data_IF_104145297798
#
_entry.id   IF_104145297798
#
_cell.length_a   1.000
_cell.length_b   1.000
_cell.length_c   1.000
_cell.angle_alpha   90.00
_cell.angle_beta   90.00
_cell.angle_gamma   90.00
#
_symmetry.space_group_name_H-M   'P 1'
#
loop_
_entity.id
_entity.type
_entity.pdbx_description
1 polymer ?
#
# COMPACT_ATOMS: atom_id res chain seq x y z
N UNK A 1 20.03 2.00 -8.74
CA UNK A 1 18.69 1.83 -8.17
C UNK A 1 19.14 1.44 -6.56
N UNK A 2 18.08 2.07 -5.78
CA UNK A 2 18.38 1.70 -3.83
C UNK A 2 17.72 0.77 -3.80
N UNK A 3 17.00 0.26 -4.02
CA UNK A 3 16.26 -1.00 -3.97
C UNK A 3 16.05 -1.97 -4.90
N UNK A 4 15.79 -3.35 -4.27
CA UNK A 4 15.73 -4.30 -5.18
C UNK A 4 14.37 -4.48 -5.88
N UNK A 5 13.81 -4.22 -7.00
CA UNK A 5 12.72 -4.02 -7.41
C UNK A 5 12.55 -5.65 -8.28
N UNK A 6 11.30 -6.06 -7.55
CA UNK A 6 10.36 -7.18 -8.17
C UNK A 6 9.28 -6.68 -9.40
N UNK A 7 9.46 -8.06 -10.46
CA UNK A 7 8.08 -7.36 -11.70
C UNK A 7 7.35 -8.49 -11.63
N UNK A 8 6.05 -8.73 -10.41
CA UNK A 8 5.24 -9.77 -10.96
C UNK A 8 4.77 -9.38 -12.13
N UNK A 9 4.42 -8.50 -12.60
CA UNK A 9 3.21 -8.88 -13.66
C UNK A 9 4.13 -7.27 -14.89
N UNK A 10 3.69 -7.30 -15.85
CA UNK A 10 4.22 -6.06 -16.97
C UNK A 10 3.86 -5.02 -16.57
N UNK A 11 4.52 -3.93 -16.20
CA UNK A 11 4.39 -2.65 -15.93
C UNK A 11 3.71 -3.04 -14.20
N UNK A 12 3.87 -3.87 -13.39
CA UNK A 12 3.69 -3.91 -12.44
C UNK A 12 4.93 -3.92 -11.68
N UNK A 13 5.35 -3.52 -10.79
CA UNK A 13 6.53 -3.38 -9.65
C UNK A 13 6.30 -3.34 -8.34
N UNK A 14 7.14 -4.22 -7.86
CA UNK A 14 7.22 -3.97 -5.93
C UNK A 14 8.19 -3.79 -5.52
N UNK A 15 9.26 -3.32 -4.33
CA UNK A 15 9.83 -3.39 -3.72
C UNK A 15 9.74 -3.35 -1.67
N UNK A 16 11.04 -3.71 -1.31
CA UNK A 16 10.66 -3.47 -0.09
C UNK A 16 11.47 -2.61 0.52
N UNK A 17 11.11 -1.76 1.43
CA UNK A 17 11.92 -1.14 2.13
C UNK A 17 12.49 -1.69 3.51
N UNK A 18 14.30 -1.21 3.85
CA UNK A 18 14.40 -1.89 5.20
C UNK A 18 13.93 -1.37 6.15
N UNK A 19 13.21 -0.46 7.00
CA UNK A 19 12.54 0.03 7.50
C UNK A 19 11.17 -0.90 7.56
N UNK A 20 10.72 -1.71 8.53
CA UNK A 20 9.60 -2.40 8.66
C UNK A 20 9.18 -3.75 7.80
N UNK A 21 10.18 -3.58 6.76
CA UNK A 21 9.74 -4.60 5.73
C UNK A 21 8.83 -4.01 4.85
N UNK A 22 8.20 -3.04 5.17
CA UNK A 22 7.20 -2.26 4.18
C UNK A 22 7.53 -2.45 2.77
N UNK A 23 6.07 -3.08 1.87
CA UNK A 23 6.21 -3.25 0.62
C UNK A 23 5.81 -1.85 -0.06
N UNK A 24 6.20 -1.37 -1.01
CA UNK A 24 5.89 -0.08 -1.94
C UNK A 24 5.87 -0.90 -3.56
N UNK A 25 4.23 -0.69 -3.99
CA UNK A 25 3.60 -1.00 -5.23
C UNK A 25 4.13 0.24 -6.10
N UNK A 26 3.82 -0.51 -7.13
CA UNK A 26 4.05 0.72 -8.56
C UNK A 26 3.72 0.25 -9.59
N UNK A 27 3.00 0.64 -10.35
CA UNK A 27 1.89 0.51 -11.27
C UNK A 27 2.55 1.55 -12.42
N UNK A 28 2.38 1.29 -13.79
CA UNK A 28 2.68 2.02 -14.99
C UNK A 28 1.93 1.79 -16.11
N UNK A 29 1.62 2.43 -16.85
CA UNK A 29 0.35 2.50 -18.05
C UNK A 29 1.24 3.62 -19.08
N UNK A 30 1.29 3.72 -20.17
CA UNK A 30 1.17 5.22 -21.25
C UNK A 30 0.82 6.60 -20.45
N UNK A 31 0.28 6.70 -19.76
CA UNK A 31 -0.23 7.65 -19.69
C UNK A 31 -0.27 8.31 -17.64
N UNK A 32 -0.05 7.33 -17.33
CA UNK A 32 0.14 7.25 -15.30
C UNK A 32 1.42 6.48 -14.92
N UNK A 33 1.91 7.27 -13.54
CA UNK A 33 3.09 6.29 -12.69
C UNK A 33 1.91 6.13 -11.64
N UNK A 34 1.67 4.71 -10.76
CA UNK A 34 1.02 5.45 -9.70
C UNK A 34 1.80 4.12 -9.05
N UNK A 35 2.24 5.44 -7.79
CA UNK A 35 2.43 4.60 -6.52
C UNK A 35 1.62 4.27 -5.51
N UNK A 36 1.66 3.02 -4.79
CA UNK A 36 1.03 2.47 -4.03
C UNK A 36 2.02 2.14 -2.48
N UNK A 37 1.58 2.99 -1.58
CA UNK A 37 2.44 3.51 -0.31
C UNK A 37 3.80 3.80 -0.27
N UNK A 38 4.40 5.07 0.33
CA UNK A 38 5.10 5.61 -0.13
C UNK A 38 6.73 5.66 1.53
N UNK A 39 6.06 4.52 2.13
CA UNK A 39 7.26 4.61 3.35
C UNK A 39 6.87 5.56 4.40
N UNK A 40 8.06 5.78 5.01
CA UNK A 40 8.79 6.64 6.01
C UNK A 40 8.80 8.06 6.28
N UNK A 41 9.58 8.07 5.15
CA UNK A 41 10.86 9.36 5.07
C UNK A 41 10.78 10.06 3.81
N UNK A 42 11.10 11.41 3.54
CA UNK A 42 11.41 11.88 2.82
C UNK A 42 12.73 11.42 2.03
N UNK A 43 13.78 10.86 2.86
CA UNK A 43 15.02 10.01 2.59
C UNK A 43 14.66 8.94 1.51
N UNK A 44 13.64 8.23 2.44
CA UNK A 44 12.92 6.72 1.09
C UNK A 44 12.24 7.47 0.17
N UNK A 45 11.06 8.25 0.34
CA UNK A 45 10.85 8.86 -0.89
C UNK A 45 11.77 9.36 -2.02
N UNK A 46 13.00 10.02 -1.67
CA UNK A 46 13.83 10.31 -2.93
C UNK A 46 14.33 9.31 -3.16
N UNK A 47 14.67 8.37 -2.84
CA UNK A 47 15.17 7.19 -3.21
C UNK A 47 14.39 6.50 -4.03
N UNK A 48 12.96 6.51 -3.46
CA UNK A 48 11.72 5.72 -4.58
C UNK A 48 11.81 6.49 -5.59
N UNK A 49 12.06 7.66 -5.96
CA UNK A 49 11.08 8.63 -6.59
C UNK A 49 12.62 8.38 -8.12
N UNK A 50 14.10 7.99 -7.37
CA UNK A 50 15.02 7.60 -8.53
C UNK A 50 14.72 6.91 -9.02
N UNK A 51 14.45 5.62 -8.34
CA UNK A 51 14.67 4.22 -8.43
C UNK A 51 13.30 4.03 -10.04
N UNK A 52 11.93 4.95 -9.69
CA UNK A 52 11.18 5.08 -10.29
C UNK A 52 11.10 5.52 -11.86
N UNK A 53 11.80 6.89 -11.68
CA UNK A 53 12.02 7.24 -13.05
C UNK A 53 13.40 6.55 -13.90
N UNK A 54 14.19 5.88 -13.46
CA UNK A 54 15.19 4.61 -14.03
C UNK A 54 14.23 3.15 -14.72
N UNK A 55 12.94 3.36 -13.83
CA UNK A 55 12.37 1.79 -13.99
C UNK A 55 11.35 2.32 -15.24
N UNK A 56 10.47 3.25 -15.20
CA UNK A 56 9.42 4.04 -16.31
C UNK A 56 9.78 5.08 -17.01
N UNK A 57 10.87 5.63 -17.03
CA UNK A 57 11.07 6.85 -17.44
C UNK A 57 10.54 8.14 -17.65
N UNK A 58 9.89 8.05 -16.02
CA UNK A 58 8.59 8.87 -15.78
C UNK A 58 8.74 9.51 -14.18
N UNK A 59 8.09 10.16 -13.61
CA UNK A 59 7.64 11.03 -12.30
C UNK A 59 6.44 10.30 -11.85
N UNK A 60 5.81 9.90 -10.84
CA UNK A 60 5.11 9.40 -9.84
C UNK A 60 3.97 10.18 -10.70
N UNK A 61 2.89 10.35 -11.08
CA UNK A 61 1.65 11.23 -11.53
C UNK A 61 0.55 10.93 -10.37
N UNK A 62 0.08 9.61 -9.64
CA UNK A 62 -0.51 9.29 -8.80
C UNK A 62 -0.15 8.64 -7.37
N UNK A 63 -0.66 8.33 -6.29
CA UNK A 63 0.15 7.83 -4.89
C UNK A 63 -1.16 7.64 -4.91
N UNK A 64 -1.46 6.45 -4.07
CA UNK A 64 -2.68 5.60 -3.32
C UNK A 64 -2.17 5.18 -2.11
N UNK A 65 -2.88 5.80 -0.92
CA UNK A 65 -2.14 5.19 0.22
C UNK A 65 -3.13 4.26 0.89
N UNK A 66 -2.93 3.09 1.25
CA UNK A 66 -3.56 2.02 1.43
C UNK A 66 -4.14 2.25 3.33
N UNK A 67 -4.30 2.75 3.55
CA UNK A 67 -4.49 3.06 5.50
C UNK A 67 -3.40 4.59 6.16
N UNK A 68 -3.33 4.39 7.09
CA UNK A 68 -3.13 5.58 7.75
C UNK A 68 -1.75 5.14 8.91
N UNK A 69 -1.31 4.20 8.54
CA UNK A 69 -0.20 3.33 9.43
C UNK A 69 0.56 4.73 8.86
N UNK A 70 1.69 5.04 9.80
CA UNK A 70 3.25 6.53 9.22
C UNK A 70 4.21 5.41 8.13
N UNK A 71 4.56 4.10 7.97
CA UNK A 71 5.09 3.19 7.10
C UNK A 71 4.66 3.23 5.68
N UNK A 72 3.40 3.54 5.72
CA UNK A 72 2.58 3.24 4.38
C UNK A 72 2.61 4.86 3.93
N UNK A 73 2.40 5.65 5.07
CA UNK A 73 1.87 7.56 4.37
C UNK A 73 2.98 8.75 4.63
N UNK A 74 3.70 8.43 5.01
CA UNK A 74 4.99 9.67 5.71
C UNK A 74 5.91 10.17 4.80
N UNK A 75 6.31 9.20 3.30
CA UNK A 75 6.21 9.82 2.38
C UNK A 75 6.17 10.33 1.09
N UNK A 76 4.74 10.55 1.78
CA UNK A 76 3.72 11.11 0.18
C UNK A 76 4.45 12.60 0.14
N UNK A 77 5.12 13.40 1.06
CA UNK A 77 5.33 15.20 0.62
C UNK A 77 6.63 14.41 -0.45
N UNK A 78 7.20 13.96 -0.52
CA UNK A 78 8.42 13.61 -1.18
C UNK A 78 8.13 13.54 -2.46
N UNK A 79 6.86 13.38 -3.08
CA UNK A 79 6.55 13.24 -4.43
C UNK A 79 5.55 14.68 -4.94
N UNK A 80 6.15 15.55 -5.17
CA UNK A 80 5.77 16.79 -5.21
C UNK A 80 5.13 16.04 -6.95
N UNK A 81 3.63 16.68 -6.92
CA UNK A 81 3.47 16.81 -7.84
C UNK A 81 2.24 15.58 -8.84
N UNK A 82 2.46 14.29 -8.04
CA UNK A 82 1.82 13.41 -8.34
C UNK A 82 0.18 13.53 -7.13
N UNK A 83 -0.92 13.44 -7.65
CA UNK A 83 -2.14 13.29 -6.99
C UNK A 83 -2.51 12.04 -6.27
N UNK A 84 -2.82 12.29 -4.90
CA UNK A 84 -2.61 11.55 -3.24
C UNK A 84 -4.29 11.24 -3.45
N UNK A 85 -4.60 10.23 -3.46
CA UNK A 85 -6.05 9.27 -3.06
C UNK A 85 -5.36 8.64 -2.03
N UNK A 86 -6.52 8.59 -0.43
CA UNK A 86 -6.78 7.56 0.63
C UNK A 86 -7.84 7.49 1.17
N UNK A 87 -8.05 6.94 2.35
CA UNK A 87 -8.87 6.48 2.74
C UNK A 87 -9.42 8.05 4.05
N UNK A 88 -10.32 7.96 4.56
CA UNK A 88 -10.70 9.20 5.39
C UNK A 88 -9.85 9.39 6.57
N UNK A 89 -9.22 8.14 6.70
CA UNK A 89 -8.50 8.31 8.01
C UNK A 89 -7.71 8.54 8.16
N UNK A 90 -6.45 8.48 6.86
CA UNK A 90 -5.39 8.93 6.41
C UNK A 90 -5.61 10.27 6.50
N UNK A 91 -6.62 10.86 5.86
CA UNK A 91 -6.21 12.64 5.58
C UNK A 91 -6.81 12.90 7.21
N UNK A 92 -7.27 12.43 7.94
CA UNK A 92 -7.20 12.98 9.85
C UNK A 92 -6.01 12.34 10.40
N UNK A 93 -5.13 11.31 9.98
CA UNK A 93 -3.96 11.06 10.43
C UNK A 93 -2.49 12.58 10.12
N UNK A 94 -2.83 12.87 8.53
CA UNK A 94 -1.82 13.74 8.05
C UNK A 94 -2.43 15.12 8.36
N UNK A 95 -3.33 15.43 9.30
CA UNK A 95 -4.11 16.99 9.60
C UNK A 95 -3.83 16.40 11.21
N UNK A 96 -5.04 16.70 11.55
CA UNK A 96 -5.24 16.77 12.99
C UNK A 96 -4.63 15.67 13.95
N UNK A 97 -4.53 14.08 13.23
CA UNK A 97 -3.86 12.44 13.70
C UNK A 97 -2.61 12.97 13.96
N UNK A 98 -1.40 14.00 13.24
CA UNK A 98 -0.33 13.84 13.11
C UNK A 98 0.80 13.82 14.24
N UNK A 99 0.12 14.24 15.44
CA UNK A 99 0.94 14.14 16.76
C UNK A 99 0.95 11.89 16.91
N UNK A 100 -0.26 11.67 16.57
CA UNK A 100 -0.27 10.29 17.33
C UNK A 100 0.00 9.12 16.17
N UNK A 101 0.34 9.77 14.63
CA UNK A 101 1.24 8.77 13.94
C UNK A 101 2.86 9.29 14.18
N UNK A 102 2.88 10.16 14.84
CA UNK A 102 4.83 10.47 15.22
C UNK A 102 5.14 9.43 16.10
N UNK A 103 4.15 9.54 17.00
CA UNK A 103 4.44 8.80 18.70
C UNK A 103 4.56 7.75 18.15
N UNK A 104 3.46 6.74 17.59
CA UNK A 104 3.76 5.32 16.82
C UNK A 104 4.74 4.66 15.90
N UNK A 105 4.98 5.69 15.60
CA UNK A 105 6.71 5.88 14.47
C UNK A 105 7.56 5.89 15.04
N UNK A 106 7.71 6.87 16.62
CA UNK A 106 8.54 6.83 17.40
C UNK A 106 8.81 5.10 18.41
N UNK A 107 7.41 4.41 18.64
CA UNK A 107 7.42 3.31 19.55
C UNK A 107 8.37 2.23 18.51
N UNK A 108 7.70 1.85 17.18
CA UNK A 108 8.87 1.37 16.09
C UNK A 108 10.25 1.76 15.87
N UNK A 109 10.85 2.84 16.44
CA UNK A 109 12.01 3.04 16.45
C UNK A 109 12.36 3.70 15.05
N UNK A 110 11.53 4.82 14.43
CA UNK A 110 11.68 5.06 13.30
C UNK A 110 12.71 6.51 13.98
N UNK A 111 13.48 6.71 13.09
CA UNK A 111 14.56 7.89 13.67
C UNK A 111 13.74 9.47 13.75
N UNK A 112 13.57 10.41 14.57
CA UNK A 112 12.83 11.35 14.81
C UNK A 112 13.31 12.17 13.98
N UNK A 113 14.61 12.49 13.47
CA UNK A 113 14.46 14.03 13.02
C UNK A 113 14.26 13.98 11.65
N UNK A 114 14.21 12.10 10.76
CA UNK A 114 13.87 12.15 9.97
C UNK A 114 11.92 12.53 9.46
N UNK A 115 11.86 11.66 10.76
CA UNK A 115 10.01 11.71 11.07
C UNK A 115 9.48 13.15 11.14
N UNK A 116 10.82 13.81 11.80
CA UNK A 116 10.23 15.67 12.15
C UNK A 116 10.17 16.09 10.39
N UNK A 117 11.21 15.77 9.59
CA UNK A 117 10.55 16.22 8.30
C UNK A 117 9.98 15.95 7.46
N UNK A 118 9.11 14.45 7.68
CA UNK A 118 8.41 13.95 7.07
C UNK A 118 7.02 14.75 7.32
N UNK A 119 6.81 14.78 8.90
CA UNK A 119 5.47 15.64 9.66
C UNK A 119 5.22 16.64 9.11
N UNK A 120 6.70 17.32 8.84
CA UNK A 120 6.44 19.04 8.58
C UNK A 120 6.25 19.12 6.93
N UNK A 121 6.33 18.29 6.93
CA UNK A 121 5.91 18.26 5.10
C UNK A 121 4.37 17.84 4.72
N UNK A 122 3.96 17.14 5.99
CA UNK A 122 2.77 16.29 5.34
C UNK A 122 1.01 17.23 5.53
N UNK A 123 0.94 16.76 4.56
CA UNK A 123 -1.13 17.36 3.99
C UNK A 123 -1.51 16.33 3.50
N UNK A 124 -2.91 16.66 3.85
CA UNK A 124 -4.20 15.86 3.40
C UNK A 124 -4.32 15.65 1.99
N UNK A 125 -4.30 14.35 1.99
CA UNK A 125 -4.62 13.76 0.17
C UNK A 125 -5.34 15.13 -0.48
N UNK A 126 -5.33 14.92 -1.53
CA UNK A 126 -5.67 15.60 -2.85
C UNK A 126 -7.35 14.84 -3.12
N UNK A 127 -7.59 13.84 -2.89
CA UNK A 127 -8.94 13.21 -3.13
C UNK A 127 -9.15 12.04 -1.83
N UNK A 128 -10.09 12.18 -1.05
CA UNK A 128 -10.60 11.10 -0.03
C UNK A 128 -11.39 10.45 -0.76
N UNK A 129 -11.14 8.79 -0.60
CA UNK A 129 -11.80 7.68 -1.31
C UNK A 129 -12.08 6.88 -0.50
N UNK A 130 -13.33 6.07 -0.70
CA UNK A 130 -13.26 4.39 -0.67
C UNK A 130 -13.31 3.22 -2.07
N UNK A 131 -13.74 3.86 -3.23
CA UNK A 131 -13.18 3.69 -4.03
C UNK A 131 -13.21 4.62 -5.48
N UNK A 132 -12.03 3.93 -6.46
CA UNK A 132 -12.02 5.18 -7.62
C UNK A 132 -10.95 4.23 -8.71
N UNK A 133 -11.52 4.26 -9.72
CA UNK A 133 -11.02 3.38 -11.07
C UNK A 133 -9.50 4.16 -11.56
N UNK A 134 -8.76 4.07 -11.54
CA UNK A 134 -7.21 4.99 -12.36
C UNK A 134 -7.23 4.63 -13.83
N UNK A 135 -7.33 5.62 -14.32
CA UNK A 135 -6.60 5.26 -16.22
C UNK A 135 -5.30 5.10 -16.33
N UNK A 136 -4.32 4.55 -16.58
CA UNK A 136 -3.42 5.02 -17.06
C UNK A 136 -3.00 4.81 -18.74
N UNK A 137 -4.22 5.22 -19.43
CA UNK A 137 -4.03 5.17 -20.60
C UNK A 137 -4.05 3.87 -21.44
N UNK A 138 -3.71 2.87 -20.87
CA UNK A 138 -3.60 1.30 -21.72
C UNK A 138 -3.74 0.43 -20.42
N UNK A 139 -4.36 0.82 -19.80
CA UNK A 139 -4.82 -0.13 -18.42
C UNK A 139 -5.13 0.99 -17.06
N UNK A 140 -6.25 0.35 -16.72
CA UNK A 140 -7.10 0.88 -15.32
C UNK A 140 -6.27 -0.17 -14.43
N UNK A 141 -6.70 0.75 -13.03
CA UNK A 141 -6.46 -0.31 -11.68
C UNK A 141 -8.14 0.20 -11.17
N UNK A 142 -7.80 -0.83 -9.97
CA UNK A 142 -9.06 -0.02 -9.45
C UNK A 142 -8.59 -0.71 -8.04
N UNK A 143 -8.95 1.08 -7.63
CA UNK A 143 -8.78 1.47 -5.98
C UNK A 143 -10.00 1.09 -5.18
N UNK A 144 -9.98 0.08 -4.01
CA UNK A 144 -11.06 -0.15 -2.87
C UNK A 144 -11.29 -0.71 -1.47
N UNK A 145 -11.93 -0.53 -0.61
CA UNK A 145 -12.35 -0.89 0.09
C UNK A 145 -12.64 -2.38 0.54
N UNK A 146 -12.44 -3.34 0.50
CA UNK A 146 -12.62 -4.14 0.51
C UNK A 146 -13.82 -5.27 1.95
N UNK A 147 -13.79 -4.06 2.91
CA UNK A 147 -14.14 -4.50 4.19
C UNK A 147 -13.22 -4.20 5.15
N UNK A 148 -13.73 -3.88 6.33
CA UNK A 148 -12.74 -3.98 7.77
C UNK A 148 -11.92 -5.77 8.33
N UNK A 149 -11.00 -4.95 8.64
CA UNK A 149 -10.04 -6.15 8.90
C UNK A 149 -8.72 -5.46 9.53
N UNK A 150 -7.55 -5.08 9.11
CA UNK A 150 -6.11 -4.42 10.12
C UNK A 150 -6.57 -3.43 10.67
N UNK A 151 -7.43 -2.31 9.67
CA UNK A 151 -8.24 -1.13 10.00
C UNK A 151 -9.84 -1.40 9.53
N UNK A 152 -10.48 -0.24 9.97
CA UNK A 152 -11.66 -0.24 9.37
C UNK A 152 -11.85 0.68 8.52
N UNK A 153 -10.71 1.14 7.27
CA UNK A 153 -10.55 1.55 6.39
C UNK A 153 -9.52 1.37 5.26
N UNK A 154 -9.55 0.11 5.45
CA UNK A 154 -8.08 -0.53 4.66
C UNK A 154 -8.58 -0.39 2.57
N UNK A 155 -7.51 -0.01 1.89
CA UNK A 155 -7.92 0.14 0.75
C UNK A 155 -6.81 -1.00 -0.07
N UNK A 156 -7.24 -1.83 -1.17
CA UNK A 156 -6.56 -2.49 -1.77
C UNK A 156 -6.57 -1.70 -3.52
N UNK A 157 -5.26 -2.42 -4.14
CA UNK A 157 -5.38 -1.93 -5.77
C UNK A 157 -5.30 -2.90 -6.41
N UNK A 158 -6.32 -3.52 -7.17
CA UNK A 158 -6.61 -4.54 -8.19
C UNK A 158 -6.08 -3.89 -9.38
N UNK A 159 -4.85 -4.84 -9.85
CA UNK A 159 -4.29 -4.77 -11.16
C UNK A 159 -4.44 -5.80 -12.42
N UNK A 160 -5.73 -5.69 -13.20
CA UNK A 160 -6.08 -6.78 -13.79
C UNK A 160 -4.71 -6.94 -15.09
N UNK A 161 -4.88 -8.52 -15.14
CA UNK A 161 -3.80 -9.03 -15.81
C UNK A 161 -4.07 -8.40 -17.82
N UNK A 162 -2.84 -7.86 -18.31
CA UNK A 162 -2.72 -7.41 -19.80
C UNK A 162 -2.47 -8.39 -20.91
N UNK A 163 -3.74 -8.72 -21.38
CA UNK A 163 -3.67 -10.54 -22.18
C UNK A 163 -3.33 -11.86 -21.01
N UNK A 164 -3.84 -12.51 -22.17
CA UNK A 164 -4.51 -14.08 -21.19
C UNK A 164 -3.52 -14.74 -20.23
N UNK A 165 -2.41 -14.29 -20.70
CA UNK A 165 -0.97 -15.18 -20.00
C UNK A 165 -0.71 -14.13 -18.74
N UNK A 166 -1.00 -13.11 -18.20
CA UNK A 166 -0.79 -13.08 -17.08
C UNK A 166 -2.06 -12.69 -16.37
N UNK A 167 -1.16 -12.69 -14.86
CA UNK A 167 -1.90 -12.87 -13.73
C UNK A 167 -2.72 -11.43 -12.88
N UNK A 168 -3.59 -11.43 -12.51
CA UNK A 168 -4.12 -10.50 -11.66
C UNK A 168 -3.08 -10.04 -10.48
N UNK A 169 -2.53 -9.14 -10.28
CA UNK A 169 -2.34 -8.42 -8.96
C UNK A 169 -3.00 -7.89 -8.33
N UNK A 170 -3.23 -8.18 -6.63
CA UNK A 170 -3.84 -7.36 -5.37
C UNK A 170 -2.69 -6.89 -4.46
N UNK A 171 -2.54 -5.46 -4.51
CA UNK A 171 -2.00 -5.07 -3.58
C UNK A 171 -2.41 -5.13 -2.53
N UNK A 172 -2.42 -5.30 -1.21
CA UNK A 172 -3.38 -5.74 0.02
C UNK A 172 -3.16 -5.00 0.88
N UNK A 173 -2.06 -4.17 1.23
CA UNK A 173 -1.98 -3.34 2.61
C UNK A 173 -1.66 -4.19 3.36
N UNK A 174 -2.00 -4.12 4.69
CA UNK A 174 -1.66 -5.03 5.59
C UNK A 174 -3.20 -5.73 6.14
N UNK A 175 -3.80 -5.87 5.13
CA UNK A 175 -4.51 -7.22 5.36
C UNK A 175 -4.15 -8.03 4.68
N UNK A 176 -3.49 -8.14 4.51
CA UNK A 176 -2.27 -9.39 4.58
C UNK A 176 -0.69 -9.24 4.61
N UNK A 177 -0.37 -9.93 5.59
CA UNK A 177 1.44 -10.04 6.25
C UNK A 177 1.98 -11.21 5.89
N UNK A 178 2.67 -10.85 5.19
CA UNK A 178 3.87 -12.35 5.17
C UNK A 178 5.14 -12.03 5.89
N UNK A 179 5.54 -11.21 6.29
CA UNK A 179 6.97 -10.86 7.39
C UNK A 179 7.05 -11.55 8.61
N UNK A 180 5.47 -11.41 8.82
CA UNK A 180 4.99 -11.43 10.49
C UNK A 180 3.74 -12.39 10.72
N UNK A 181 3.02 -12.26 11.99
CA UNK A 181 1.67 -12.88 12.01
C UNK A 181 0.89 -11.41 12.24
N UNK A 182 -0.27 -11.25 11.52
CA UNK A 182 -1.37 -10.11 11.15
C UNK A 182 -1.20 -9.67 12.41
N UNK A 183 -0.94 -8.16 11.95
CA UNK A 183 -0.43 -7.42 13.01
C UNK A 183 -2.36 -7.00 13.69
N UNK A 184 -2.62 -7.46 14.92
CA UNK A 184 -3.85 -6.89 15.66
C UNK A 184 -3.90 -6.13 16.47
N UNK A 185 -4.54 -4.99 16.33
CA UNK A 185 -4.36 -4.22 17.68
C UNK A 185 -5.77 -3.28 17.76
N UNK A 186 -6.01 -2.63 18.30
CA UNK A 186 -7.15 -1.95 18.83
C UNK A 186 -8.27 -1.51 17.55
N UNK A 187 -7.50 -1.21 16.91
CA UNK A 187 -8.04 -0.96 15.63
C UNK A 187 -9.10 -1.95 14.88
N UNK A 188 -8.05 -2.74 14.41
CA UNK A 188 -8.47 -4.23 13.65
C UNK A 188 -9.92 -5.01 14.50
N UNK A 189 -10.52 -5.30 13.49
CA UNK A 189 -11.47 -5.86 13.23
C UNK A 189 -11.55 -7.65 13.26
N UNK A 190 -11.23 -8.35 13.79
CA UNK A 190 -11.01 -9.65 13.20
C UNK A 190 -11.89 -10.63 12.82
N UNK A 191 -13.10 -10.50 13.36
CA UNK A 191 -14.37 -11.10 12.92
C UNK A 191 -14.55 -10.63 11.60
N UNK A 192 -14.72 -8.95 11.45
CA UNK A 192 -14.56 -9.00 9.78
C UNK A 192 -13.66 -9.10 8.75
N UNK A 193 -12.56 -9.29 9.56
CA UNK A 193 -11.30 -9.44 8.58
C UNK A 193 -11.21 -11.13 7.95
N UNK A 194 -11.73 -11.87 8.67
CA UNK A 194 -12.19 -12.88 7.86
C UNK A 194 -12.89 -12.68 6.66
N UNK A 195 -14.29 -12.48 6.41
CA UNK A 195 -14.88 -12.15 5.59
C UNK A 195 -14.33 -11.19 4.91
N UNK A 196 -13.05 -9.98 5.16
CA UNK A 196 -12.55 -9.58 3.86
C UNK A 196 -11.82 -10.07 3.23
N UNK A 197 -11.09 -11.05 3.95
CA UNK A 197 -10.05 -11.87 3.02
C UNK A 197 -10.50 -12.50 2.68
N UNK A 198 -12.03 -13.41 2.25
CA UNK A 198 -12.58 -13.87 1.38
C UNK A 198 -13.00 -13.13 0.45
N UNK A 199 -13.63 -12.45 0.53
CA UNK A 199 -13.75 -10.81 -0.35
C UNK A 199 -12.31 -10.56 -1.45
N UNK A 200 -11.24 -10.36 -0.95
CA UNK A 200 -10.23 -10.36 -1.51
C UNK A 200 -9.74 -11.46 -2.54
N UNK A 201 -9.88 -12.77 -1.79
CA UNK A 201 -9.78 -13.58 -2.54
C UNK A 201 -10.61 -13.86 -3.70
N UNK A 202 -12.23 -13.07 -3.95
CA UNK A 202 -12.80 -13.18 -4.67
C UNK A 202 -12.43 -12.10 -5.62
N UNK A 203 -11.58 -11.08 -5.15
CA UNK A 203 -11.58 -10.19 -6.21
C UNK A 203 -9.99 -10.81 -7.31
N UNK A 204 -9.13 -10.90 -6.47
CA UNK A 204 -8.26 -11.70 -6.84
C UNK A 204 -8.29 -12.58 -8.44
N UNK A 205 -8.76 -13.96 -7.36
CA UNK A 205 -9.31 -15.26 -8.38
C UNK A 205 -7.67 -15.71 -7.60
N UNK A 206 -8.27 -17.28 -8.28
CA UNK A 206 -7.06 -18.49 -7.31
C UNK A 206 -5.80 -18.07 -8.17
N UNK A 207 -5.75 -17.40 -8.47
CA UNK A 207 -3.92 -17.84 -9.81
C UNK A 207 -3.27 -16.16 -9.49
N UNK A 208 -3.95 -15.14 -8.76
CA UNK A 208 -3.30 -14.36 -8.62
C UNK A 208 -2.23 -14.05 -7.52
N UNK A 209 -1.49 -12.84 -8.08
CA UNK A 209 -0.06 -12.48 -6.99
C UNK A 209 -1.04 -11.62 -6.11
N UNK A 210 -0.71 -11.65 -4.95
CA UNK A 210 -1.14 -11.28 -3.44
C UNK A 210 0.15 -10.19 -3.03
N UNK A 211 0.50 -9.31 -3.06
CA UNK A 211 1.65 -8.37 -2.74
C UNK A 211 0.65 -8.12 -0.97
N UNK A 212 1.35 -8.45 -0.11
CA UNK A 212 1.26 -7.93 1.18
C UNK A 212 1.98 -6.48 1.36
N UNK A 213 1.37 -5.69 2.50
CA UNK A 213 2.38 -4.25 3.35
C UNK A 213 3.22 -4.64 3.80
N UNK A 214 3.93 -5.71 3.72
CA UNK A 214 4.58 -6.59 4.61
C UNK A 214 5.57 -7.75 4.46
N UNK A 215 6.50 -7.92 3.59
CA UNK A 215 7.40 -9.26 3.38
C UNK A 215 6.87 -9.43 2.04
N UNK A 216 7.02 -10.65 1.19
CA UNK A 216 7.25 -11.04 0.22
C UNK A 216 5.66 -11.44 -0.72
N UNK A 217 5.84 -11.68 -2.01
CA UNK A 217 4.48 -11.71 -2.86
C UNK A 217 3.88 -13.50 -2.34
N UNK A 218 3.07 -13.27 -2.23
CA UNK A 218 1.95 -14.15 -1.97
C UNK A 218 0.66 -15.12 -2.56
N UNK A 219 0.32 -16.31 -2.62
CA UNK A 219 -0.57 -16.41 -3.53
C UNK A 219 -2.09 -16.83 -2.77
N UNK A 220 -2.72 -17.01 -3.46
CA UNK A 220 -4.36 -17.46 -2.86
C UNK A 220 -4.32 -18.20 -1.66
N UNK A 221 -3.24 -19.34 -1.97
CA UNK A 221 -3.36 -20.01 -0.48
C UNK A 221 -2.79 -19.82 0.68
N UNK A 222 -1.70 -18.89 0.74
CA UNK A 222 -1.34 -18.09 1.95
C UNK A 222 -2.63 -17.21 2.03
N UNK A 223 -3.19 -16.19 1.17
CA UNK A 223 -4.20 -15.48 2.03
C UNK A 223 -5.20 -16.21 2.56
N UNK A 224 -5.24 -17.13 2.30
CA UNK A 224 -6.38 -19.08 2.96
C UNK A 224 -6.26 -19.17 3.74
N UNK A 225 -5.02 -18.93 4.01
CA UNK A 225 -4.32 -19.98 5.68
C UNK A 225 -4.54 -18.60 6.79
N UNK A 226 -4.17 -17.17 6.41
CA UNK A 226 -4.03 -16.14 7.16
C UNK A 226 -5.31 -16.03 7.45
N UNK A 227 -6.27 -16.56 6.52
CA UNK A 227 -7.68 -16.09 7.00
C UNK A 227 -8.05 -17.01 7.93
N UNK A 228 -7.85 -18.25 7.69
CA UNK A 228 -7.97 -19.58 8.94
C UNK A 228 -7.20 -19.48 10.25
N UNK A 229 -6.39 -19.13 10.10
CA UNK A 229 -5.13 -18.23 11.13
C UNK A 229 -6.09 -17.35 11.75
N UNK A 230 -6.93 -16.18 11.54
CA UNK A 230 -7.56 -15.26 12.52
C UNK A 230 -8.95 -15.97 12.53
N UNK A 231 -9.86 -16.94 12.00
CA UNK A 231 -10.72 -17.85 12.83
C UNK A 231 -10.07 -18.35 13.93
N UNK A 232 -8.77 -18.52 14.18
CA UNK A 232 -8.91 -19.09 15.66
C UNK A 232 -8.28 -18.15 16.70
N UNK A 233 -8.79 -16.41 16.47
CA UNK A 233 -8.68 -15.69 17.12
C UNK A 233 -9.61 -14.90 17.32
N UNK A 234 -10.94 -15.09 16.96
CA UNK A 234 -11.98 -14.38 16.62
C UNK A 234 -12.87 -14.20 17.43
#
# INVERSE_FOLDING_TARGET
MYYEWESPAPGVHRCRLPFLDVTVGLVHGRDGVVLIDCGTTLLEAAQLSSDIADITGAAVTHIVMTHHHFDHILGAPGFGGAISYAPPAVARALTTGIGEVRAHALQYGADAGELDRAIAAARAPDHVITEVDLDLGDRTIRVEHPGRGHTDHDLVVVVAPVGAQHRTVVFCGDLVEESADPAINAESDVRAWIGTLDRLLALGGPDAIYIPGHGAAVDAAFVARQRDWLTTRS
#
